data_IF_503100719235
#
_entry.id   IF_503100719235
#
_cell.length_a   1.000
_cell.length_b   1.000
_cell.length_c   1.000
_cell.angle_alpha   90.00
_cell.angle_beta   90.00
_cell.angle_gamma   90.00
#
_symmetry.space_group_name_H-M   'P 1'
#
loop_
_entity.id
_entity.type
_entity.pdbx_description
1 polymer ?
#
# COMPACT_ATOMS: atom_id res chain seq x y z
N UNK A 1 13.14 -11.58 0.75
CA UNK A 1 13.01 -9.81 1.35
C UNK A 1 13.90 -8.47 0.13
N UNK A 2 13.24 -7.49 -0.16
CA UNK A 2 14.02 -6.54 -1.15
C UNK A 2 14.80 -5.83 -0.06
N UNK A 3 15.20 -4.74 -0.37
CA UNK A 3 16.14 -3.91 0.46
C UNK A 3 14.83 -3.02 1.03
N UNK A 4 15.64 -2.65 2.82
CA UNK A 4 15.11 -1.94 3.29
C UNK A 4 13.57 -2.00 3.30
N UNK A 5 13.34 -3.35 3.20
CA UNK A 5 11.76 -3.93 3.79
C UNK A 5 10.90 -3.92 4.64
N UNK A 6 10.13 -2.81 4.40
CA UNK A 6 9.61 -2.30 5.55
C UNK A 6 8.46 -3.60 6.62
N UNK A 7 7.89 -3.07 7.93
CA UNK A 7 7.42 -4.37 8.51
C UNK A 7 6.01 -3.48 9.34
N UNK A 8 5.65 -2.46 8.13
CA UNK A 8 4.64 -1.62 8.19
C UNK A 8 4.89 0.07 7.64
N UNK A 9 4.16 0.84 8.16
CA UNK A 9 3.99 1.91 7.63
C UNK A 9 4.40 2.89 8.90
N UNK A 10 5.51 3.76 8.43
CA UNK A 10 6.25 4.89 10.10
C UNK A 10 5.40 4.11 11.25
N UNK A 11 4.58 4.07 11.78
CA UNK A 11 4.34 3.97 13.70
C UNK A 11 3.48 2.43 13.48
N UNK A 12 2.94 2.43 12.94
CA UNK A 12 1.85 1.32 12.46
C UNK A 12 2.72 0.25 12.10
N UNK A 13 2.72 -1.21 12.22
CA UNK A 13 2.92 -1.93 11.81
C UNK A 13 1.94 -2.92 11.33
N UNK A 14 2.25 -4.08 10.19
CA UNK A 14 1.54 -4.61 9.63
C UNK A 14 0.00 -5.32 10.82
N UNK A 15 -0.75 -5.56 10.76
CA UNK A 15 -1.74 -6.64 11.71
C UNK A 15 -1.87 -5.24 12.91
N UNK A 16 -1.54 -3.77 13.38
CA UNK A 16 -2.13 -3.08 14.14
C UNK A 16 -3.05 -3.03 14.35
N UNK A 17 -4.05 -2.23 15.26
CA UNK A 17 -5.39 -1.62 15.10
C UNK A 17 -5.01 -0.21 14.37
N UNK A 18 -6.24 0.08 14.12
CA UNK A 18 -6.27 1.97 13.51
C UNK A 18 -6.12 2.45 14.91
N UNK A 19 -5.24 3.64 14.81
CA UNK A 19 -6.28 4.74 15.91
C UNK A 19 -7.18 5.43 15.79
N UNK A 20 -7.11 6.21 17.21
CA UNK A 20 -8.33 7.11 17.45
C UNK A 20 -8.20 8.44 16.19
N UNK A 21 -7.06 8.40 15.75
CA UNK A 21 -7.17 9.82 14.94
C UNK A 21 -7.58 9.82 13.22
N UNK A 22 -7.68 8.46 13.52
CA UNK A 22 -8.39 8.03 12.23
C UNK A 22 -9.37 8.34 11.66
N UNK A 23 -9.47 8.67 10.49
CA UNK A 23 -11.05 8.83 9.46
C UNK A 23 -11.51 8.40 8.91
N UNK A 24 -12.71 7.57 9.06
CA UNK A 24 -13.19 6.99 7.75
C UNK A 24 -13.45 7.80 6.75
N UNK A 25 -12.78 7.24 5.58
CA UNK A 25 -13.20 7.45 4.06
C UNK A 25 -13.80 6.92 3.30
N UNK A 26 -13.54 5.62 3.30
CA UNK A 26 -14.85 4.97 2.17
C UNK A 26 -14.68 3.48 2.61
N UNK A 27 -14.94 2.87 1.89
CA UNK A 27 -15.26 1.06 1.37
C UNK A 27 -14.70 1.02 -0.15
N UNK A 28 -13.30 0.28 -0.60
CA UNK A 28 -13.23 -0.29 -1.89
C UNK A 28 -12.89 -2.14 -1.21
N UNK A 29 -13.28 -2.19 -2.43
CA UNK A 29 -13.12 -3.93 -2.59
C UNK A 29 -13.78 -4.74 -1.35
N UNK A 30 -14.35 -4.23 -0.60
CA UNK A 30 -14.90 -4.57 1.00
C UNK A 30 -13.99 -4.39 2.04
N UNK A 31 -12.60 -3.20 1.77
CA UNK A 31 -12.15 -2.77 3.05
C UNK A 31 -12.04 -1.84 2.97
N UNK A 32 -12.38 -1.23 4.37
CA UNK A 32 -12.44 -0.29 4.76
C UNK A 32 -10.55 0.89 4.71
N UNK A 33 -11.16 2.19 4.14
CA UNK A 33 -10.22 3.11 4.16
C UNK A 33 -10.13 3.88 4.91
N UNK A 34 -9.01 4.56 5.76
CA UNK A 34 -8.80 5.51 6.42
C UNK A 34 -7.81 6.74 6.11
N UNK A 35 -7.93 7.63 6.69
CA UNK A 35 -7.36 8.90 6.52
C UNK A 35 -6.92 9.39 7.65
N UNK A 36 -5.43 9.63 8.30
CA UNK A 36 -5.10 10.39 8.91
C UNK A 36 -5.69 11.95 8.80
N UNK A 37 -5.66 13.08 10.19
CA UNK A 37 -6.50 14.53 9.66
C UNK A 37 -5.19 15.07 9.58
N UNK A 38 -4.14 15.01 10.48
CA UNK A 38 -2.70 16.03 10.29
C UNK A 38 -1.73 15.03 10.14
N UNK A 39 -2.11 14.16 8.82
CA UNK A 39 -1.14 13.27 7.95
C UNK A 39 0.66 14.05 7.00
N UNK A 40 1.18 13.79 7.71
CA UNK A 40 2.42 14.36 6.88
C UNK A 40 2.45 13.48 5.52
N UNK A 41 1.89 14.28 4.13
CA UNK A 41 1.94 13.55 3.30
C UNK A 41 3.29 13.69 2.38
N UNK A 42 4.14 13.54 2.74
CA UNK A 42 5.82 13.61 2.32
C UNK A 42 6.12 11.83 1.99
N UNK A 43 6.71 11.68 1.26
CA UNK A 43 7.43 10.04 1.25
C UNK A 43 8.82 10.58 0.74
N UNK A 44 9.86 10.41 1.37
CA UNK A 44 10.94 10.98 1.17
C UNK A 44 10.80 12.49 1.45
N UNK A 45 11.51 12.95 0.05
CA UNK A 45 11.01 14.67 0.05
C UNK A 45 10.21 14.88 -0.92
N UNK A 46 9.10 13.91 -1.54
CA UNK A 46 8.09 14.04 -1.96
C UNK A 46 6.75 14.30 -1.70
N UNK A 47 5.84 15.31 -2.13
CA UNK A 47 4.88 15.20 -1.27
C UNK A 47 3.97 14.43 -2.16
N UNK A 48 3.12 14.34 -1.49
CA UNK A 48 1.69 13.11 -1.92
C UNK A 48 0.50 13.87 -1.61
N UNK A 49 -0.34 12.74 -2.60
CA UNK A 49 -2.06 14.10 -2.90
C UNK A 49 -2.85 13.44 -1.42
N UNK A 50 -2.29 12.10 -1.09
CA UNK A 50 -3.13 11.76 0.56
C UNK A 50 -2.62 9.90 0.06
N UNK A 51 -2.53 10.05 1.27
CA UNK A 51 -2.50 8.48 2.28
C UNK A 51 -3.98 7.94 2.84
N UNK A 52 -4.15 6.63 2.13
CA UNK A 52 -4.85 5.89 2.51
C UNK A 52 -4.62 4.74 3.88
N UNK A 53 -4.74 4.17 4.92
CA UNK A 53 -4.86 3.11 5.66
C UNK A 53 -5.66 2.31 5.52
N UNK A 54 -5.14 1.21 4.86
CA UNK A 54 -6.33 -0.02 4.64
C UNK A 54 -6.38 -1.34 5.43
N UNK A 55 -7.80 -1.34 6.52
CA UNK A 55 -7.77 -2.57 7.28
C UNK A 55 -8.63 -3.63 7.23
N UNK A 56 -8.52 -4.75 7.43
CA UNK A 56 -9.43 -5.77 7.43
C UNK A 56 -9.47 -6.63 8.39
N UNK A 57 -10.52 -7.41 8.61
CA UNK A 57 -11.21 -7.78 9.53
C UNK A 57 -12.10 -7.05 10.90
N UNK A 58 -12.79 -8.24 11.51
CA UNK A 58 -13.30 -7.56 13.28
C UNK A 58 -12.57 -7.98 13.81
N UNK A 59 -11.66 -7.80 14.86
CA UNK A 59 -11.23 -6.06 14.89
C UNK A 59 -10.51 -5.47 13.66
N UNK A 60 -10.68 -4.52 12.93
CA UNK A 60 -9.66 -4.22 11.96
C UNK A 60 -8.52 -4.10 12.27
N UNK A 61 -7.73 -4.55 11.49
CA UNK A 61 -6.29 -4.57 11.49
C UNK A 61 -5.58 -4.17 10.24
N UNK A 62 -4.62 -3.36 10.25
CA UNK A 62 -3.83 -2.55 9.21
C UNK A 62 -3.25 -3.71 7.99
N UNK A 63 -3.81 -3.84 6.79
CA UNK A 63 -3.63 -4.29 5.81
C UNK A 63 -2.23 -4.20 4.88
N UNK A 64 -3.21 -2.89 4.23
CA UNK A 64 -2.36 -1.90 3.76
C UNK A 64 -2.11 -0.35 3.57
N UNK A 65 -1.06 0.41 2.98
CA UNK A 65 -1.11 1.98 2.84
C UNK A 65 -0.88 2.44 1.54
N UNK A 66 -1.83 2.93 0.76
CA UNK A 66 -1.91 3.57 -0.76
C UNK A 66 -1.49 4.83 -0.56
N UNK A 67 0.15 5.19 -1.11
CA UNK A 67 0.14 6.53 -1.05
C UNK A 67 -0.16 6.72 -2.98
N UNK A 68 -1.23 8.17 -2.64
CA UNK A 68 -1.84 8.83 -4.27
C UNK A 68 -1.09 9.99 -4.07
N UNK A 69 -0.20 9.94 -5.83
CA UNK A 69 -0.09 11.12 -6.03
C UNK A 69 -0.11 11.54 -7.45
N UNK A 70 0.05 12.92 -8.02
CA UNK A 70 -0.53 13.37 -9.60
C UNK A 70 1.02 13.76 -10.36
N UNK A 71 0.95 14.00 -11.33
CA UNK A 71 1.86 14.60 -12.23
C UNK A 71 2.97 13.76 -12.65
N UNK A 72 3.26 13.75 -13.52
CA UNK A 72 4.34 12.75 -14.44
C UNK A 72 6.16 12.77 -13.55
N UNK A 73 6.02 14.78 -13.29
CA UNK A 73 7.10 15.00 -12.65
C UNK A 73 7.38 13.92 -11.12
N UNK A 74 6.14 13.89 -10.70
CA UNK A 74 6.00 13.39 -9.13
C UNK A 74 6.24 11.82 -9.17
N UNK A 75 5.51 10.76 -10.68
CA UNK A 75 5.95 9.72 -10.79
C UNK A 75 7.38 9.49 -11.07
N UNK A 76 8.08 10.17 -11.94
CA UNK A 76 9.62 9.62 -12.20
C UNK A 76 10.06 10.15 -11.14
N UNK A 77 9.83 10.83 -9.88
CA UNK A 77 10.61 11.08 -8.93
C UNK A 77 10.63 9.83 -7.63
N UNK A 78 9.30 9.49 -7.87
CA UNK A 78 9.04 8.12 -6.82
C UNK A 78 9.62 7.19 -7.49
N UNK A 79 9.40 7.00 -8.51
CA UNK A 79 10.04 5.96 -9.36
C UNK A 79 11.95 5.48 -8.93
N UNK A 80 12.26 6.89 -9.21
CA UNK A 80 13.62 6.63 -8.62
C UNK A 80 13.82 6.61 -7.38
N UNK A 81 12.83 6.93 -6.41
CA UNK A 81 12.99 6.90 -4.81
C UNK A 81 13.28 5.50 -4.47
N UNK A 82 12.02 5.12 -5.03
CA UNK A 82 11.70 3.41 -4.61
C UNK A 82 13.08 2.71 -4.92
N UNK A 83 13.72 3.11 -6.64
CA UNK A 83 14.86 2.13 -6.71
C UNK A 83 15.72 2.54 -5.87
N UNK A 84 16.15 3.59 -5.51
CA UNK A 84 17.34 4.25 -4.65
C UNK A 84 16.91 3.33 -3.08
N UNK A 85 15.86 3.22 -2.41
CA UNK A 85 15.77 3.09 -1.05
C UNK A 85 15.53 1.62 -1.37
N UNK A 86 14.95 1.01 -1.97
CA UNK A 86 14.33 -0.71 -1.65
C UNK A 86 15.10 -1.64 -2.88
N UNK A 87 15.90 -0.87 -3.90
CA UNK A 87 16.70 -1.25 -5.06
C UNK A 87 15.75 -1.87 -6.17
N UNK A 88 15.76 -2.16 -7.26
CA UNK A 88 15.54 -2.65 -8.36
C UNK A 88 14.21 -3.44 -8.44
N UNK A 89 12.96 -2.93 -8.80
CA UNK A 89 11.87 -4.02 -8.71
C UNK A 89 12.68 -5.88 -9.33
N UNK A 90 11.77 -6.37 -8.61
CA UNK A 90 11.93 -8.03 -8.49
C UNK A 90 11.38 -8.61 -9.74
N UNK A 91 9.86 -8.13 -9.88
CA UNK A 91 8.64 -8.52 -10.39
C UNK A 91 8.38 -7.50 -11.38
N UNK A 92 7.58 -8.06 -12.69
CA UNK A 92 6.68 -6.81 -13.20
C UNK A 92 5.52 -7.44 -14.04
N UNK A 93 4.61 -6.33 -13.40
CA UNK A 93 2.98 -6.16 -13.65
C UNK A 93 2.90 -6.17 -14.83
N UNK A 94 1.28 -6.64 -15.33
CA UNK A 94 0.53 -6.51 -16.58
C UNK A 94 0.44 -5.48 -16.67
N UNK A 95 1.05 -4.24 -17.82
CA UNK A 95 1.00 -2.90 -18.21
C UNK A 95 2.10 -2.16 -17.75
N UNK A 96 3.27 -2.55 -17.30
CA UNK A 96 4.37 -1.55 -16.67
C UNK A 96 4.45 -0.91 -15.32
N UNK A 97 3.28 -1.91 -14.32
CA UNK A 97 3.50 -1.98 -13.12
C UNK A 97 4.76 -2.59 -12.56
N UNK A 98 5.55 -2.06 -11.54
CA UNK A 98 6.58 -2.00 -11.19
C UNK A 98 6.33 -2.90 -9.41
N UNK A 99 6.97 -4.03 -8.94
CA UNK A 99 6.52 -4.79 -8.24
C UNK A 99 8.50 -5.01 -6.97
N UNK A 100 8.06 -4.75 -6.04
CA UNK A 100 8.91 -5.30 -4.89
C UNK A 100 8.19 -6.14 -4.26
N UNK A 101 8.46 -7.52 -4.41
CA UNK A 101 7.77 -8.79 -3.70
C UNK A 101 9.29 -8.90 -2.44
N UNK A 102 8.48 -8.64 -1.12
CA UNK A 102 9.24 -8.80 -0.04
C UNK A 102 8.79 -10.03 0.76
N UNK A 103 9.30 -10.58 1.98
CA UNK A 103 9.04 -11.85 2.79
C UNK A 103 7.73 -11.32 3.71
N UNK A 104 7.36 -10.10 4.46
CA UNK A 104 6.31 -9.65 4.79
C UNK A 104 5.73 -8.46 4.24
N UNK A 105 6.36 -7.86 2.98
CA UNK A 105 5.73 -6.80 2.42
C UNK A 105 5.38 -7.15 0.75
N UNK A 106 4.38 -6.58 0.54
CA UNK A 106 4.52 -6.40 -1.31
C UNK A 106 4.46 -4.91 -1.15
N UNK A 107 5.23 -4.09 -2.59
CA UNK A 107 5.30 -2.91 -2.76
C UNK A 107 4.65 -3.12 -4.33
N UNK A 108 3.87 -2.48 -4.44
CA UNK A 108 3.21 -2.35 -6.45
C UNK A 108 3.38 -0.53 -6.58
N UNK A 109 3.85 -0.52 -7.52
CA UNK A 109 3.76 1.12 -8.18
C UNK A 109 2.98 0.97 -9.39
N UNK A 110 2.40 2.04 -9.30
CA UNK A 110 0.95 2.13 -10.70
C UNK A 110 1.07 3.77 -10.78
N UNK A 111 1.08 3.24 -12.31
CA UNK A 111 0.37 5.16 -12.99
C UNK A 111 -0.42 4.92 -14.20
N UNK A 112 -1.14 5.76 -14.22
CA UNK A 112 -2.30 6.07 -15.15
C UNK A 112 -1.53 7.09 -16.59
N UNK A 113 -0.69 7.26 -17.16
CA UNK A 113 -0.90 8.05 -18.08
C UNK A 113 -1.70 8.95 -18.75
N UNK A 114 -2.76 8.12 -18.48
CA UNK A 114 -3.97 9.48 -19.50
C UNK A 114 -4.17 10.35 -18.50
N UNK A 115 -4.37 10.02 -16.92
CA UNK A 115 -5.30 10.82 -15.80
C UNK A 115 -4.00 11.62 -15.21
N UNK A 116 -3.11 11.18 -15.64
CA UNK A 116 -1.62 11.55 -14.66
C UNK A 116 -1.43 11.69 -13.38
N UNK A 117 -2.32 10.10 -13.14
CA UNK A 117 -2.55 9.85 -11.51
C UNK A 117 -1.89 8.46 -11.08
N UNK A 118 -1.05 8.11 -9.85
CA UNK A 118 -0.88 6.96 -9.65
C UNK A 118 -0.99 6.68 -8.15
N UNK A 119 -0.28 5.87 -7.91
CA UNK A 119 -0.23 4.95 -6.58
C UNK A 119 1.35 4.03 -5.91
N UNK A 120 1.73 4.51 -5.02
CA UNK A 120 2.42 3.49 -4.42
C UNK A 120 1.82 2.59 -3.10
N UNK A 121 1.60 1.27 -3.25
CA UNK A 121 0.75 0.02 -2.79
C UNK A 121 1.92 -0.55 -1.85
N UNK A 122 1.56 -0.23 -0.41
CA UNK A 122 2.60 -1.31 0.53
C UNK A 122 1.24 -1.87 1.20
N UNK A 123 1.64 -3.21 1.39
CA UNK A 123 0.66 -4.55 1.54
C UNK A 123 1.35 -5.37 2.02
N UNK A 124 0.62 -6.01 3.26
CA UNK A 124 1.46 -7.12 4.10
C UNK A 124 0.66 -8.56 3.42
N UNK A 125 2.09 -9.24 3.20
CA UNK A 125 2.14 -10.57 2.65
C UNK A 125 1.24 -11.26 3.56
N UNK A 126 1.32 -11.35 5.18
CA UNK A 126 1.09 -12.42 5.61
C UNK A 126 -0.49 -12.36 5.91
N UNK A 127 -0.85 -10.58 5.88
CA UNK A 127 -2.54 -10.32 6.03
C UNK A 127 -3.11 -10.95 4.76
N UNK A 128 -2.62 -10.78 3.63
CA UNK A 128 -2.67 -11.00 2.11
C UNK A 128 -3.29 -12.50 2.47
N UNK A 129 -2.15 -13.15 2.62
CA UNK A 129 -1.98 -14.59 2.68
C UNK A 129 -3.45 -15.24 3.47
N UNK A 130 -3.35 -14.69 4.87
CA UNK A 130 -4.62 -14.97 5.67
C UNK A 130 -5.86 -14.69 4.97
N UNK A 131 -6.08 -13.62 4.11
CA UNK A 131 -7.51 -13.37 3.57
C UNK A 131 -8.06 -14.76 2.56
N UNK A 132 -6.51 -14.77 1.45
CA UNK A 132 -6.72 -15.85 0.70
C UNK A 132 -7.25 -16.84 1.34
N UNK A 133 -6.29 -17.30 2.07
CA UNK A 133 -7.51 -18.30 2.42
C UNK A 133 -8.56 -18.91 3.34
N UNK A 134 -9.11 -17.84 4.23
CA UNK A 134 -10.16 -17.53 4.49
C UNK A 134 -11.00 -17.49 2.93
N UNK A 135 -11.18 -16.90 2.46
CA UNK A 135 -11.91 -16.70 0.93
C UNK A 135 -12.03 -18.00 0.26
N UNK A 136 -10.74 -18.80 0.08
CA UNK A 136 -10.75 -20.26 -0.55
C UNK A 136 -11.83 -21.28 0.27
N UNK A 137 -11.63 -21.49 1.66
CA UNK A 137 -12.25 -21.38 2.73
C UNK A 137 -13.98 -21.85 2.79
N UNK A 138 -13.83 -20.46 2.37
CA UNK A 138 -15.45 -20.07 2.18
C UNK A 138 -16.21 -20.52 0.80
N UNK A 139 -14.94 -20.59 -0.05
CA UNK A 139 -16.21 -21.35 -1.68
C UNK A 139 -16.03 -22.67 -1.35
N UNK A 140 -15.14 -23.24 -0.78
CA UNK A 140 -14.91 -25.05 -0.87
C UNK A 140 -16.56 -25.48 -0.16
N UNK A 141 -17.19 -24.58 0.89
CA UNK A 141 -18.02 -24.75 1.64
C UNK A 141 -19.20 -24.28 0.83
N UNK A 142 -19.88 -23.90 -0.33
CA UNK A 142 -20.79 -23.94 -1.15
C UNK A 142 -21.30 -25.09 -2.05
#
# INVERSE_FOLDING_TARGET
AFQNEPDGFRELKWGDSKTEDMKYFDIIEGHERYVLSKENRHFGNIELEQIFYVFYGDPGRLLSVILSFKGKTTYERLETFCRQEYGEENSEGIGGELYWEGEDTMMGFDYDTEKEEGSVTLLSVSMLTEIMMTEMLEIEKE
#
